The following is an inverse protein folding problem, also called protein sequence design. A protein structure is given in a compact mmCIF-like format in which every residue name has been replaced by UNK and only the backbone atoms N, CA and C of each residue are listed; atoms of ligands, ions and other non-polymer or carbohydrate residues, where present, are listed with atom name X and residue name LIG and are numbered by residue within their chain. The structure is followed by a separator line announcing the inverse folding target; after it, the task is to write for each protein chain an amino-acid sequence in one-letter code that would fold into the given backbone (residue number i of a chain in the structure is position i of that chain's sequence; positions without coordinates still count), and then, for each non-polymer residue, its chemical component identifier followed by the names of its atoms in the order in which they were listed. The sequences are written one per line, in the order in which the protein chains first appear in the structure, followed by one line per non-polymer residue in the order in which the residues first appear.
data_IF_109231154630
#
_entry.id   IF_109231154630
#
_cell.length_a   1.000
_cell.length_b   1.000
_cell.length_c   1.000
_cell.angle_alpha   90.00
_cell.angle_beta   90.00
_cell.angle_gamma   90.00
#
_symmetry.space_group_name_H-M   'P 1'
#
loop_
_entity.id
_entity.type
_entity.pdbx_description
1 polymer ?
#
# COMPACT_ATOMS: atom_id res chain seq x y z
N UNK A 1 3.02 7.41 18.42
CA UNK A 1 1.33 7.18 18.38
C UNK A 1 1.24 5.76 18.55
N UNK A 2 0.86 5.07 19.44
CA UNK A 2 0.84 4.27 19.83
C UNK A 2 -0.64 3.81 19.16
N UNK A 3 0.28 3.11 18.00
CA UNK A 3 -1.49 2.11 16.45
C UNK A 3 -1.79 1.23 17.46
N UNK A 4 -3.62 0.93 17.91
CA UNK A 4 -3.61 -0.16 18.96
C UNK A 4 -3.58 -1.39 18.47
N UNK A 5 -2.33 -1.84 18.49
CA UNK A 5 -1.73 -3.09 18.41
C UNK A 5 -2.72 -4.40 18.74
N UNK A 6 -3.46 -4.84 17.76
CA UNK A 6 -4.78 -5.41 18.40
C UNK A 6 -4.37 -6.50 18.78
N UNK A 7 -4.33 -6.78 19.98
CA UNK A 7 -4.00 -8.48 20.54
C UNK A 7 -5.63 -9.16 20.62
N UNK A 8 -6.29 -9.66 19.71
CA UNK A 8 -7.23 -9.72 20.15
C UNK A 8 -7.63 -11.26 18.98
N UNK A 9 -7.92 -12.20 20.09
CA UNK A 9 -8.64 -13.18 19.63
C UNK A 9 -10.26 -13.41 18.55
N UNK A 10 -9.86 -12.09 17.91
CA UNK A 10 -11.37 -12.14 16.92
C UNK A 10 -11.19 -12.41 15.86
N UNK A 11 -12.39 -13.27 15.75
CA UNK A 11 -12.21 -14.04 13.92
C UNK A 11 -12.49 -12.77 13.59
N UNK A 12 -11.75 -12.86 12.02
CA UNK A 12 -12.20 -11.71 10.66
C UNK A 12 -13.74 -11.29 10.84
N UNK A 13 -13.79 -10.22 10.32
CA UNK A 13 -14.93 -9.62 10.22
C UNK A 13 -15.50 -9.03 8.33
N UNK A 14 -16.96 -8.88 8.36
CA UNK A 14 -16.68 -8.82 6.86
C UNK A 14 -17.24 -7.63 6.63
N UNK A 15 -16.31 -6.74 5.57
CA UNK A 15 -17.09 -6.06 4.76
C UNK A 15 -18.19 -5.73 3.62
N UNK A 16 -19.59 -5.55 4.31
CA UNK A 16 -20.46 -6.24 3.29
C UNK A 16 -20.47 -5.08 2.04
N UNK A 17 -20.33 -5.86 0.71
CA UNK A 17 -20.54 -5.00 -0.60
C UNK A 17 -22.11 -5.79 -1.30
N UNK A 18 -22.90 -6.66 -0.95
CA UNK A 18 -23.69 -7.00 -1.77
C UNK A 18 -25.20 -6.16 -0.97
N UNK A 19 -26.25 -5.47 -1.74
CA UNK A 19 -27.23 -4.89 -0.97
C UNK A 19 -27.72 -6.22 -0.30
N UNK A 20 -27.95 -7.54 -1.10
CA UNK A 20 -28.87 -8.64 -0.46
C UNK A 20 -27.95 -8.98 0.55
N UNK A 21 -26.89 -8.31 1.01
CA UNK A 21 -26.76 -9.15 1.76
C UNK A 21 -26.76 -8.11 3.20
N UNK A 22 -27.67 -6.91 3.23
CA UNK A 22 -27.84 -5.99 4.24
C UNK A 22 -28.71 -6.41 5.09
N UNK A 23 -29.92 -7.71 5.40
CA UNK A 23 -30.53 -8.33 5.84
C UNK A 23 -29.99 -9.33 7.15
N UNK A 24 -28.69 -9.74 6.55
CA UNK A 24 -27.38 -10.25 7.14
C UNK A 24 -26.85 -9.46 8.18
N UNK A 25 -26.45 -8.35 7.84
CA UNK A 25 -26.00 -7.63 8.86
C UNK A 25 -27.31 -7.22 9.94
N UNK A 26 -28.22 -6.72 9.36
CA UNK A 26 -29.09 -6.81 10.80
C UNK A 26 -29.83 -8.24 11.82
N UNK A 27 -29.37 -9.09 10.99
CA UNK A 27 -29.07 -10.55 12.00
C UNK A 27 -28.22 -10.62 12.67
N UNK A 28 -26.87 -10.10 12.22
CA UNK A 28 -25.51 -10.60 12.48
C UNK A 28 -24.57 -9.14 12.38
N UNK A 29 -25.01 -8.01 13.41
CA UNK A 29 -24.07 -7.09 12.73
C UNK A 29 -22.55 -7.27 13.40
N UNK A 30 -22.71 -7.92 14.54
CA UNK A 30 -21.39 -7.93 15.06
C UNK A 30 -20.00 -8.09 14.32
N UNK A 31 -20.61 -9.67 13.34
CA UNK A 31 -19.86 -10.04 11.97
C UNK A 31 -19.40 -8.80 10.85
N UNK A 32 -19.53 -7.54 11.30
CA UNK A 32 -19.50 -6.79 10.09
C UNK A 32 -18.72 -5.42 10.86
N UNK A 33 -17.15 -5.02 9.89
CA UNK A 33 -16.71 -4.29 9.97
C UNK A 33 -17.26 -3.04 9.48
N UNK A 34 -17.68 -3.03 8.41
CA UNK A 34 -17.63 -1.57 7.50
C UNK A 34 -18.89 -2.52 6.46
N UNK A 35 -19.12 -0.89 5.78
CA UNK A 35 -19.68 -1.55 3.77
C UNK A 35 -19.41 -0.89 3.22
N UNK A 36 -19.09 -1.32 1.95
CA UNK A 36 -18.31 -1.13 0.88
C UNK A 36 -19.93 -0.80 -0.52
N UNK A 37 -19.94 0.38 -0.41
CA UNK A 37 -20.78 1.08 -1.61
C UNK A 37 -20.09 1.29 -2.90
N UNK A 38 -21.05 0.64 -3.93
CA UNK A 38 -20.11 0.41 -5.18
C UNK A 38 -20.02 2.09 -5.75
N UNK A 39 -20.81 2.74 -5.35
CA UNK A 39 -21.02 4.39 -6.11
C UNK A 39 -21.67 5.20 -4.41
N UNK A 40 -21.44 6.85 -5.11
CA UNK A 40 -22.10 7.81 -4.29
C UNK A 40 -23.76 7.56 -3.50
N UNK A 41 -24.57 7.45 -4.92
CA UNK A 41 -25.57 7.40 -4.46
C UNK A 41 -25.99 6.24 -3.49
N UNK A 42 -25.32 5.17 -3.12
CA UNK A 42 -25.92 3.70 -2.59
C UNK A 42 -25.35 4.13 -1.53
N UNK A 43 -23.98 5.12 -1.19
CA UNK A 43 -22.95 5.50 -0.09
C UNK A 43 -24.21 5.94 0.84
N UNK A 44 -25.02 6.87 0.56
CA UNK A 44 -25.83 7.78 1.32
C UNK A 44 -27.49 6.96 1.87
N UNK A 45 -27.16 6.07 0.91
CA UNK A 45 -28.68 5.05 1.43
C UNK A 45 -28.36 3.73 2.77
N UNK A 46 -26.93 3.29 2.09
CA UNK A 46 -26.39 2.32 3.48
C UNK A 46 -25.87 3.23 4.27
N UNK A 47 -25.13 4.65 4.72
CA UNK A 47 -24.89 5.40 5.73
C UNK A 47 -26.28 5.39 6.51
N UNK A 48 -27.28 5.31 6.36
CA UNK A 48 -28.20 5.93 6.78
C UNK A 48 -29.04 4.36 7.15
N UNK A 49 -29.38 3.23 5.87
CA UNK A 49 -29.72 2.36 6.57
C UNK A 49 -28.82 1.32 7.67
N UNK A 50 -27.42 1.28 8.15
CA UNK A 50 -26.50 0.47 8.50
C UNK A 50 -26.13 1.34 9.68
N UNK A 51 -26.36 2.32 9.62
CA UNK A 51 -26.16 2.90 10.83
C UNK A 51 -26.00 2.17 12.34
N UNK A 52 -25.12 2.07 12.89
CA UNK A 52 -23.28 3.00 13.05
C UNK A 52 -22.58 2.12 12.36
N UNK A 53 -22.74 1.34 11.04
CA UNK A 53 -21.83 0.52 10.62
C UNK A 53 -21.14 1.56 9.52
N UNK A 54 -19.69 1.87 9.58
CA UNK A 54 -18.86 2.61 8.77
C UNK A 54 -19.17 2.12 6.89
N UNK A 55 -19.64 3.29 5.83
CA UNK A 55 -19.74 2.77 5.03
C UNK A 55 -18.73 3.52 4.11
N UNK A 56 -17.93 2.61 3.21
CA UNK A 56 -17.02 3.81 2.31
C UNK A 56 -17.62 3.44 1.11
N UNK A 57 -16.12 4.33 0.14
CA UNK A 57 -16.63 3.75 -1.48
C UNK A 57 -15.70 3.69 -2.20
N UNK A 58 -15.74 2.10 -3.46
CA UNK A 58 -14.82 1.99 -4.02
C UNK A 58 -14.76 2.63 -4.91
N UNK A 59 -13.19 3.00 -5.31
CA UNK A 59 -12.75 3.54 -6.58
C UNK A 59 -11.77 2.85 -6.97
N UNK A 60 -12.19 2.63 -8.29
CA UNK A 60 -11.37 1.65 -8.75
C UNK A 60 -9.99 2.91 -9.92
N UNK A 61 -8.78 2.45 -9.74
CA UNK A 61 -7.57 2.89 -10.12
C UNK A 61 -7.48 3.08 -11.83
N UNK A 62 -7.10 3.97 -12.01
CA UNK A 62 -7.57 4.59 -13.73
C UNK A 62 -6.03 4.00 -14.50
N UNK A 63 -6.40 2.94 -15.71
CA UNK A 63 -5.59 2.65 -16.58
C UNK A 63 -4.20 3.51 -16.55
N UNK A 64 -2.90 3.07 -16.22
CA UNK A 64 -1.69 3.74 -16.76
C UNK A 64 -1.64 4.49 -17.58
N UNK A 65 -0.67 5.81 -17.97
CA UNK A 65 -0.54 6.35 -19.16
C UNK A 65 0.22 5.53 -19.90
N UNK A 66 -0.19 5.55 -21.35
CA UNK A 66 1.04 5.29 -22.32
C UNK A 66 2.18 5.45 -22.06
N UNK A 67 3.42 4.35 -22.11
CA UNK A 67 4.83 5.09 -22.07
C UNK A 67 5.38 5.71 -23.10
N UNK A 68 4.67 5.05 -24.06
CA UNK A 68 5.08 5.98 -25.59
C UNK A 68 5.10 7.33 -25.80
N UNK A 69 4.10 7.47 -25.47
CA UNK A 69 3.25 9.01 -25.87
C UNK A 69 3.06 9.71 -24.12
N UNK A 70 3.31 9.60 -23.26
CA UNK A 70 3.42 10.03 -22.31
C UNK A 70 4.54 10.85 -22.00
N UNK A 71 4.35 12.53 -21.49
CA UNK A 71 5.83 12.96 -20.91
C UNK A 71 6.27 12.34 -19.95
N UNK A 72 7.45 12.30 -19.26
CA UNK A 72 7.82 12.25 -18.36
C UNK A 72 8.26 12.95 -17.55
N UNK A 73 8.22 12.65 -16.35
CA UNK A 73 7.81 11.29 -15.47
C UNK A 73 6.59 11.15 -15.27
N UNK A 74 6.04 9.68 -15.94
CA UNK A 74 4.77 8.95 -16.09
C UNK A 74 4.36 8.96 -14.67
N UNK A 75 5.06 8.76 -13.58
CA UNK A 75 4.08 8.45 -12.22
C UNK A 75 3.77 10.09 -11.53
N UNK A 76 4.26 11.29 -11.88
CA UNK A 76 3.73 12.58 -11.95
C UNK A 76 2.56 12.68 -12.59
N UNK A 77 2.29 12.36 -13.71
CA UNK A 77 1.07 12.45 -14.62
C UNK A 77 -0.13 11.45 -14.35
N UNK A 78 0.47 10.12 -13.58
CA UNK A 78 -0.54 9.38 -13.32
C UNK A 78 -1.02 9.96 -11.95
N UNK A 79 -0.38 10.42 -11.05
CA UNK A 79 -1.23 11.07 -9.94
C UNK A 79 -2.32 12.19 -10.42
N UNK A 80 -2.14 12.67 -11.19
CA UNK A 80 -3.03 13.75 -11.72
C UNK A 80 -3.86 12.81 -12.53
N UNK A 81 -3.60 12.01 -12.84
CA UNK A 81 -4.77 11.38 -13.52
C UNK A 81 -5.75 10.48 -12.50
N UNK A 82 -5.48 10.16 -11.95
CA UNK A 82 -5.79 9.18 -10.10
C UNK A 82 -6.43 10.98 -9.66
N UNK A 83 -6.16 12.05 -9.23
CA UNK A 83 -6.91 12.78 -8.90
C UNK A 83 -8.03 13.23 -10.25
N UNK A 84 -8.04 13.43 -11.00
CA UNK A 84 -9.46 13.59 -12.05
C UNK A 84 -9.98 12.35 -11.78
N UNK A 85 -9.77 11.70 -11.66
CA UNK A 85 -10.55 9.97 -11.64
C UNK A 85 -11.44 10.44 -10.26
N UNK A 86 -10.70 10.19 -9.53
CA UNK A 86 -11.41 10.47 -8.19
C UNK A 86 -11.95 11.63 -7.84
N UNK A 87 -11.85 12.78 -7.94
CA UNK A 87 -12.50 13.79 -7.38
C UNK A 87 -13.98 13.99 -7.89
N UNK A 88 -14.55 13.92 -8.62
CA UNK A 88 -16.25 13.37 -9.00
C UNK A 88 -16.36 12.28 -8.02
N UNK A 89 -15.67 11.69 -7.50
CA UNK A 89 -16.40 10.15 -6.45
C UNK A 89 -16.42 10.90 -5.11
N UNK A 90 -15.43 11.55 -4.86
CA UNK A 90 -15.49 11.77 -3.39
C UNK A 90 -16.79 12.58 -3.15
N UNK A 91 -16.97 12.05 -1.65
CA UNK A 91 -18.16 12.18 -0.84
C UNK A 91 -17.85 12.22 0.54
N UNK A 92 -18.72 13.36 1.15
CA UNK A 92 -18.48 13.53 2.25
C UNK A 92 -19.44 12.86 3.43
N UNK A 93 -20.11 11.91 3.17
CA UNK A 93 -19.93 10.60 4.36
C UNK A 93 -19.42 9.15 3.75
N UNK A 94 -18.74 8.70 3.22
CA UNK A 94 -17.76 8.07 2.64
C UNK A 94 -16.89 8.01 4.36
N UNK A 95 -16.86 6.58 5.37
CA UNK A 95 -16.28 6.82 6.00
C UNK A 95 -14.67 6.39 5.78
N UNK A 96 -14.74 5.77 4.72
CA UNK A 96 -13.12 5.42 3.90
C UNK A 96 -13.16 5.02 2.64
N UNK A 97 -11.95 5.21 1.90
CA UNK A 97 -12.18 4.84 0.19
C UNK A 97 -11.21 3.46 0.04
N UNK A 98 -12.02 2.69 -0.64
CA UNK A 98 -11.29 1.48 -1.01
C UNK A 98 -10.59 1.38 -2.66
N UNK A 99 -9.40 1.51 -2.71
CA UNK A 99 -8.29 1.61 -4.13
C UNK A 99 -8.30 0.13 -4.09
N UNK A 100 -8.94 0.03 -5.74
CA UNK A 100 -8.48 -1.28 -6.26
C UNK A 100 -8.48 -1.53 -7.84
N UNK A 101 -7.96 -2.50 -8.12
CA UNK A 101 -7.74 -2.65 -9.94
C UNK A 101 -6.53 -1.52 -10.39
N UNK A 102 -5.26 -1.31 -9.16
CA UNK A 102 -4.40 -1.17 -9.97
C UNK A 102 -3.69 -1.60 -10.39
N UNK A 103 -2.98 -1.43 -12.02
CA UNK A 103 -2.24 -2.08 -12.88
C UNK A 103 -0.85 -2.72 -12.29
N UNK A 104 0.01 -1.96 -11.19
CA UNK A 104 1.21 -2.07 -10.66
C UNK A 104 1.62 -1.62 -9.57
N UNK A 105 2.36 -2.16 -8.60
CA UNK A 105 2.31 -1.68 -7.34
C UNK A 105 2.72 -0.26 -7.44
N UNK A 106 3.70 0.73 -8.09
CA UNK A 106 3.71 1.83 -8.23
C UNK A 106 2.88 2.88 -8.77
N UNK A 107 1.65 2.26 -9.62
CA UNK A 107 0.44 2.72 -9.55
C UNK A 107 -0.45 3.06 -9.04
N UNK A 108 -0.78 2.04 -7.67
CA UNK A 108 -1.28 1.78 -7.05
C UNK A 108 -0.41 2.86 -5.87
N UNK A 109 0.63 2.74 -5.55
CA UNK A 109 1.03 4.10 -4.46
C UNK A 109 0.52 5.36 -4.81
N UNK A 110 0.95 6.13 -6.35
CA UNK A 110 0.80 6.96 -6.95
C UNK A 110 -1.20 7.52 -6.57
N UNK A 111 -1.84 6.20 -6.92
CA UNK A 111 -3.11 6.56 -6.45
C UNK A 111 -3.43 7.16 -5.23
N UNK A 112 -2.96 6.22 -4.30
CA UNK A 112 -2.89 6.59 -2.85
C UNK A 112 -2.39 8.13 -2.43
N UNK A 113 -1.10 8.44 -2.90
CA UNK A 113 -0.27 9.61 -2.72
C UNK A 113 -1.42 10.95 -3.29
N UNK A 114 -2.45 10.21 -4.67
CA UNK A 114 -3.45 11.31 -5.20
C UNK A 114 -4.57 11.47 -4.66
N UNK A 115 -5.41 10.32 -4.09
CA UNK A 115 -6.13 10.54 -3.13
C UNK A 115 -6.45 11.05 -1.51
N UNK A 116 -4.72 10.76 -1.08
CA UNK A 116 -4.25 11.64 0.02
C UNK A 116 -4.46 13.20 -0.17
N UNK A 117 -3.49 13.50 -1.38
CA UNK A 117 -3.83 15.09 -2.02
C UNK A 117 -5.18 15.81 -1.70
N UNK A 118 -6.31 14.45 -2.33
CA UNK A 118 -8.00 15.43 -2.04
C UNK A 118 -8.51 14.79 -1.00
N UNK A 119 -7.90 14.20 -0.49
CA UNK A 119 -9.09 14.14 1.12
C UNK A 119 -8.03 13.27 2.59
N UNK A 120 -8.28 13.76 3.13
CA UNK A 120 -7.49 12.85 4.47
C UNK A 120 -8.25 11.58 5.15
N UNK A 121 -8.74 11.12 4.43
CA UNK A 121 -9.81 10.08 5.23
C UNK A 121 -9.26 9.20 4.57
N UNK A 122 -9.32 7.92 5.59
CA UNK A 122 -9.05 6.10 5.65
C UNK A 122 -8.67 5.48 4.15
N UNK A 123 -7.58 5.22 4.15
CA UNK A 123 -7.57 4.43 2.51
C UNK A 123 -7.73 2.89 3.04
N UNK A 124 -8.21 2.45 2.33
CA UNK A 124 -8.03 0.63 2.29
C UNK A 124 -7.56 0.08 0.57
N UNK A 125 -6.88 -0.42 0.74
CA UNK A 125 -5.87 -0.62 -0.91
C UNK A 125 -5.92 -2.21 -0.90
N UNK A 126 -6.18 -2.98 -1.87
CA UNK A 126 -6.02 -3.74 -2.59
C UNK A 126 -4.81 -4.08 -2.76
N UNK A 127 -4.19 -5.52 -3.00
CA UNK A 127 -2.82 -6.20 -3.82
C UNK A 127 -3.56 -7.26 -4.15
N UNK A 128 -3.27 -7.47 -5.20
CA UNK A 128 -3.36 -8.62 -6.09
C UNK A 128 -2.01 -9.41 -5.74
N UNK A 129 -2.10 -10.71 -5.80
CA UNK A 129 -0.82 -11.36 -5.36
C UNK A 129 -0.94 -12.43 -6.60
N UNK A 130 0.12 -12.90 -7.19
CA UNK A 130 0.40 -13.54 -8.80
C UNK A 130 0.62 -15.08 -8.33
N UNK A 131 1.64 -15.35 -6.94
CA UNK A 131 2.43 -16.34 -6.94
C UNK A 131 2.08 -17.19 -5.29
N UNK A 132 2.77 -17.78 -5.08
CA UNK A 132 2.72 -18.50 -3.81
C UNK A 132 4.06 -17.84 -3.02
N UNK A 133 5.16 -17.21 -4.13
CA UNK A 133 5.96 -16.34 -3.55
C UNK A 133 6.35 -14.94 -2.87
N UNK A 134 4.91 -14.57 -2.82
CA UNK A 134 4.00 -13.24 -2.41
C UNK A 134 4.21 -12.37 -3.52
N UNK A 135 4.72 -12.31 -4.56
CA UNK A 135 4.92 -11.60 -5.59
C UNK A 135 3.59 -11.05 -6.88
N UNK A 136 3.86 -9.77 -6.60
CA UNK A 136 2.25 -9.05 -7.21
C UNK A 136 2.73 -9.29 -9.17
N UNK A 137 2.03 -8.76 -9.83
CA UNK A 137 2.13 -9.33 -11.19
C UNK A 137 3.47 -8.19 -11.76
N UNK A 138 3.61 -7.42 -11.20
CA UNK A 138 5.02 -6.52 -11.49
C UNK A 138 6.56 -7.09 -10.65
N UNK A 139 6.16 -8.30 -10.05
CA UNK A 139 7.20 -8.96 -9.86
C UNK A 139 7.73 -7.93 -8.44
N UNK A 140 6.65 -7.12 -7.76
CA UNK A 140 7.05 -6.43 -6.80
C UNK A 140 7.01 -7.34 -5.29
N UNK A 141 7.31 -7.40 -4.02
CA UNK A 141 7.58 -8.28 -3.19
C UNK A 141 6.46 -7.89 -2.23
N UNK A 142 5.53 -8.77 -1.74
CA UNK A 142 4.05 -7.98 -0.96
C UNK A 142 4.41 -7.32 0.13
N UNK A 143 5.62 -8.07 0.98
CA UNK A 143 6.11 -7.28 2.24
C UNK A 143 6.59 -5.71 1.82
N UNK A 144 7.28 -5.63 0.41
CA UNK A 144 7.80 -4.30 0.30
C UNK A 144 6.96 -3.37 -0.18
N UNK A 145 5.67 -3.61 -0.93
CA UNK A 145 4.11 -3.62 -0.97
C UNK A 145 3.66 -2.61 0.45
N UNK A 146 3.66 -3.65 1.44
CA UNK A 146 2.76 -3.31 2.79
C UNK A 146 3.91 -2.34 3.34
N UNK A 147 4.65 -2.69 3.22
CA UNK A 147 6.08 -1.84 3.86
C UNK A 147 5.98 0.02 3.58
N UNK A 148 5.64 -0.04 2.69
CA UNK A 148 5.41 1.62 1.96
C UNK A 148 3.73 1.57 2.09
N UNK A 149 2.93 1.01 1.83
CA UNK A 149 1.65 1.32 2.09
C UNK A 149 1.43 1.75 3.34
N UNK A 150 1.71 0.95 4.68
CA UNK A 150 1.83 1.31 5.99
C UNK A 150 1.70 3.00 6.55
N UNK A 151 3.28 3.28 5.44
CA UNK A 151 3.71 4.66 5.91
C UNK A 151 3.15 5.93 5.41
N UNK A 152 2.46 5.76 4.20
CA UNK A 152 1.74 6.85 3.52
C UNK A 152 0.69 6.74 3.55
N UNK A 153 -0.51 6.54 4.64
CA UNK A 153 -1.44 6.82 5.19
C UNK A 153 -2.65 5.25 5.13
N UNK A 154 -2.25 4.32 4.24
CA UNK A 154 -3.18 3.39 4.54
C UNK A 154 -3.64 2.40 5.19
N UNK A 155 -4.58 2.21 6.40
CA UNK A 155 -4.92 1.67 7.39
C UNK A 155 -5.01 0.28 7.39
N UNK A 156 -5.15 -0.23 6.22
CA UNK A 156 -6.18 -1.26 5.61
C UNK A 156 -5.65 -1.98 4.52
N UNK A 157 -4.55 -3.45 3.83
CA UNK A 157 -4.93 -4.02 2.65
C UNK A 157 -5.08 -5.27 3.10
N UNK A 158 -5.92 -5.08 1.78
CA UNK A 158 -6.60 -6.74 1.08
C UNK A 158 -5.85 -6.93 -0.05
N UNK A 159 -6.31 -8.64 0.47
CA UNK A 159 -4.98 -9.40 -0.74
C UNK A 159 -5.53 -9.84 -1.14
N UNK A 160 -5.76 -10.13 -2.62
CA UNK A 160 -6.37 -11.19 -3.31
C UNK A 160 -5.44 -12.01 -4.18
N UNK A 161 -6.10 -13.21 -4.97
CA UNK A 161 -5.32 -13.62 -5.02
C UNK A 161 -6.02 -14.72 -6.26
N UNK A 162 -5.46 -15.35 -7.11
CA UNK A 162 -5.82 -16.53 -8.26
C UNK A 162 -6.23 -17.44 -7.53
N UNK A 163 -5.37 -18.34 -6.62
CA UNK A 163 -6.15 -18.94 -5.81
C UNK A 163 -5.64 -19.15 -4.42
N UNK A 164 -6.42 -20.31 -3.79
CA UNK A 164 -6.22 -20.02 -1.97
C UNK A 164 -5.05 -20.37 -1.77
N UNK A 165 -3.90 -21.16 -2.03
CA UNK A 165 -2.32 -21.55 -1.74
C UNK A 165 -1.64 -20.40 -1.77
N UNK A 166 -1.89 -19.08 -2.68
CA UNK A 166 -1.32 -18.27 -3.31
C UNK A 166 -1.57 -16.93 -2.10
N UNK A 167 -3.06 -17.06 -1.63
CA UNK A 167 -3.53 -16.37 -0.70
C UNK A 167 -3.05 -16.84 0.88
N UNK A 168 -3.05 -17.81 0.73
CA UNK A 168 -2.36 -17.98 2.27
C UNK A 168 -1.05 -17.72 2.63
N UNK A 169 -0.11 -18.58 1.54
CA UNK A 169 1.53 -18.07 1.78
C UNK A 169 1.82 -16.33 1.72
N UNK A 170 1.11 -15.60 0.59
CA UNK A 170 0.85 -14.23 1.20
C UNK A 170 0.82 -13.39 2.40
N UNK A 171 -0.14 -13.89 3.10
CA UNK A 171 -0.36 -13.65 4.16
C UNK A 171 0.44 -13.58 4.96
N UNK A 172 1.15 -15.78 5.43
CA UNK A 172 1.99 -15.69 5.94
C UNK A 172 3.39 -15.03 5.65
N UNK A 173 3.86 -14.56 4.79
CA UNK A 173 4.72 -13.69 4.40
C UNK A 173 4.73 -12.19 4.67
N UNK A 174 3.69 -11.92 4.64
CA UNK A 174 3.18 -10.48 5.26
C UNK A 174 2.71 -10.07 6.54
N UNK A 175 1.90 -10.95 7.48
CA UNK A 175 1.69 -10.86 8.96
C UNK A 175 2.61 -10.57 9.85
N UNK A 176 3.79 -11.14 9.69
CA UNK A 176 4.61 -10.92 10.58
C UNK A 176 5.24 -8.95 10.56
N UNK A 177 5.16 -8.59 9.29
CA UNK A 177 5.83 -7.72 8.97
C UNK A 177 4.50 -6.29 8.87
N UNK A 178 3.28 -6.69 8.77
CA UNK A 178 1.89 -5.87 8.78
C UNK A 178 2.09 -4.94 9.83
N UNK A 179 1.92 -3.64 10.07
CA UNK A 179 1.70 -2.88 11.13
C UNK A 179 0.59 -2.56 11.18
N UNK A 180 -0.31 -2.15 10.00
CA UNK A 180 -1.75 -2.21 9.56
C UNK A 180 -2.62 -3.37 9.58
N UNK A 181 -4.04 -3.10 9.46
CA UNK A 181 -5.01 -4.37 9.14
C UNK A 181 -5.16 -5.26 7.86
N UNK A 182 -4.60 -6.17 8.08
CA UNK A 182 -4.89 -7.17 7.00
C UNK A 182 -6.20 -7.86 6.79
N UNK A 183 -6.29 -7.55 5.43
CA UNK A 183 -7.78 -8.44 4.99
C UNK A 183 -7.70 -8.99 3.78
N UNK A 184 -8.78 -9.65 3.15
CA UNK A 184 -8.88 -10.47 2.04
C UNK A 184 -9.76 -10.34 1.15
N UNK A 185 -9.58 -10.30 -0.36
CA UNK A 185 -10.67 -10.67 -1.02
C UNK A 185 -10.61 -12.20 -1.59
N UNK A 186 -12.21 -12.95 -0.95
CA UNK A 186 -11.77 -14.12 -1.02
C UNK A 186 -13.12 -14.72 -1.76
N UNK A 187 -13.01 -15.95 -2.49
CA UNK A 187 -14.00 -16.78 -2.54
C UNK A 187 -14.46 -18.10 -1.81
N UNK A 188 -16.17 -17.73 -1.55
CA UNK A 188 -16.19 -18.95 -0.65
C UNK A 188 -16.12 -19.90 -0.77
N UNK A 189 -15.62 -20.76 -2.03
CA UNK A 189 -15.20 -21.98 -2.41
C UNK A 189 -13.80 -22.48 -1.53
N UNK A 190 -12.65 -21.05 -1.22
CA UNK A 190 -11.90 -21.34 -0.80
C UNK A 190 -11.83 -21.62 0.99
N UNK A 191 -12.98 -21.38 1.40
CA UNK A 191 -13.15 -21.26 3.08
C UNK A 191 -12.28 -22.59 3.81
N UNK A 192 -12.15 -23.58 3.10
CA UNK A 192 -11.97 -24.79 3.77
C UNK A 192 -10.36 -24.83 3.44
N UNK A 193 -9.95 -24.28 2.41
CA UNK A 193 -8.59 -24.84 2.00
C UNK A 193 -7.40 -23.42 2.45
N UNK A 194 -8.35 -22.42 2.80
CA UNK A 194 -7.30 -21.13 2.97
C UNK A 194 -7.07 -21.04 4.60
N UNK A 195 -5.86 -21.21 4.87
CA UNK A 195 -5.19 -20.35 6.43
C UNK A 195 -5.68 -19.17 6.42
N UNK A 196 -6.02 -18.01 7.34
CA UNK A 196 -6.07 -17.07 7.46
C UNK A 196 -5.07 -16.56 8.43
N UNK A 197 -3.80 -15.49 8.01
CA UNK A 197 -2.84 -15.22 9.27
C UNK A 197 -2.96 -14.05 9.39
N UNK A 198 -2.85 -13.40 10.53
CA UNK A 198 -3.41 -11.96 10.91
C UNK A 198 -4.29 -11.35 10.06
N UNK A 199 -5.28 -12.24 9.63
CA UNK A 199 -6.78 -11.38 8.91
C UNK A 199 -7.23 -10.83 9.84
N UNK A 200 -7.86 -9.52 9.57
CA UNK A 200 -9.03 -8.73 10.87
C UNK A 200 -10.30 -8.59 9.67
N UNK A 201 -10.42 -8.65 8.27
CA UNK A 201 -11.15 -7.93 7.31
C UNK A 201 -11.48 -8.91 6.47
N UNK A 202 -13.09 -9.35 5.86
CA UNK A 202 -12.99 -10.06 4.58
C UNK A 202 -14.06 -9.19 3.90
N UNK A 203 -13.53 -9.05 2.70
CA UNK A 203 -14.37 -9.10 1.55
C UNK A 203 -14.71 -10.44 0.42
N UNK A 204 -16.31 -10.54 0.85
CA UNK A 204 -16.75 -12.01 0.26
C UNK A 204 -17.27 -11.40 -1.37
N UNK A 205 -16.89 -12.92 -2.08
CA UNK A 205 -17.83 -12.69 -3.18
C UNK A 205 -19.18 -13.07 -2.61
N UNK A 206 -19.84 -13.82 -1.61
CA UNK A 206 -20.55 -14.19 -1.50
C UNK A 206 -20.86 -14.60 0.12
N UNK A 207 -21.66 -13.14 0.35
CA UNK A 207 -22.16 -12.67 1.64
C UNK A 207 -22.60 -13.94 3.46
N UNK A 208 -23.50 -14.61 2.47
CA UNK A 208 -24.45 -15.76 3.49
C UNK A 208 -23.33 -16.37 3.51
N UNK A 209 -22.69 -17.09 2.59
CA UNK A 209 -21.49 -18.35 2.54
C UNK A 209 -20.40 -18.28 4.04
N UNK A 210 -20.04 -16.89 4.01
CA UNK A 210 -19.08 -16.20 4.76
C UNK A 210 -19.58 -16.14 6.43
N UNK A 211 -20.62 -15.61 6.25
CA UNK A 211 -21.26 -15.11 8.10
C UNK A 211 -21.76 -17.02 8.39
N UNK A 212 -22.25 -17.62 7.68
CA UNK A 212 -22.08 -19.14 7.72
C UNK A 212 -21.50 -20.01 8.48
N UNK A 213 -19.92 -19.61 7.51
CA UNK A 213 -18.61 -20.22 7.70
C UNK A 213 -18.02 -19.59 9.23
N UNK A 214 -18.21 -18.29 9.50
CA UNK A 214 -18.26 -17.64 10.87
C UNK A 214 -18.31 -17.94 11.98
N UNK A 215 -19.72 -18.61 11.41
CA UNK A 215 -20.64 -18.67 12.96
C UNK A 215 -20.36 -20.35 13.11
N UNK A 216 -19.93 -21.10 12.14
CA UNK A 216 -19.48 -22.43 12.12
C UNK A 216 -18.42 -22.91 12.56
N UNK A 217 -17.37 -22.04 12.78
CA UNK A 217 -16.00 -21.90 12.97
C UNK A 217 -15.18 -22.66 11.84
N UNK A 218 -15.76 -22.40 10.37
CA UNK A 218 -15.04 -23.43 9.86
C UNK A 218 -13.97 -23.10 8.47
N UNK A 219 -13.62 -21.65 9.15
CA UNK A 219 -12.40 -20.45 8.30
C UNK A 219 -11.38 -21.20 9.96
N UNK A 220 -10.06 -21.38 9.12
CA UNK A 220 -8.70 -22.06 9.76
C UNK A 220 -7.96 -20.40 9.78
N UNK A 221 -8.17 -19.68 10.92
CA UNK A 221 -7.36 -18.29 11.55
C UNK A 221 -6.36 -18.60 12.18
N UNK A 222 -5.37 -17.71 11.79
CA UNK A 222 -3.97 -18.55 12.97
C UNK A 222 -3.22 -16.60 12.90
N UNK A 223 -2.82 -16.59 14.43
CA UNK A 223 -1.88 -15.56 14.20
C UNK A 223 -0.37 -15.84 14.40
N UNK A 224 0.11 -14.81 14.10
CA UNK A 224 1.93 -15.26 13.72
C UNK A 224 2.06 -13.75 14.60
N UNK A 225 2.82 -13.85 15.40
CA UNK A 225 3.65 -12.69 16.14
C UNK A 225 4.45 -11.66 15.27
N UNK A 226 4.10 -10.20 15.38
CA UNK A 226 4.85 -9.20 14.97
C UNK A 226 5.97 -9.36 15.26
N UNK A 227 7.05 -9.39 14.28
CA UNK A 227 8.33 -9.72 14.64
C UNK A 227 9.06 -8.35 13.78
N UNK A 228 10.46 -7.89 14.66
CA UNK A 228 10.89 -6.40 13.69
C UNK A 228 11.01 -5.40 14.41
N UNK A 229 10.66 -4.99 15.42
CA UNK A 229 11.08 -3.98 16.22
C UNK A 229 12.77 -3.44 16.13
N UNK A 230 13.53 -4.36 16.18
CA UNK A 230 14.93 -4.17 15.86
C UNK A 230 15.21 -3.43 14.65
N UNK A 231 15.03 -3.67 13.59
CA UNK A 231 14.77 -3.78 12.25
C UNK A 231 14.01 -2.15 11.58
N UNK A 232 14.37 -1.76 10.67
CA UNK A 232 13.97 -0.62 10.09
C UNK A 232 13.48 -1.45 8.30
N UNK A 233 12.28 -1.86 8.23
CA UNK A 233 11.61 -1.79 7.18
C UNK A 233 12.08 -0.56 5.91
N UNK A 234 12.80 -0.68 5.07
CA UNK A 234 13.05 -0.07 3.77
C UNK A 234 13.06 -0.47 2.22
N UNK A 235 11.86 -0.48 1.61
CA UNK A 235 11.40 -1.80 0.56
C UNK A 235 12.31 -0.34 -0.22
N UNK A 236 13.11 -0.71 -1.38
CA UNK A 236 13.46 0.08 -2.69
C UNK A 236 12.34 0.00 -3.68
N UNK A 237 11.20 -0.18 -3.51
CA UNK A 237 10.54 -0.20 -5.03
C UNK A 237 9.56 -1.07 -5.25
N UNK A 238 10.60 -2.39 -5.24
CA UNK A 238 10.68 -3.88 -5.75
C UNK A 238 10.65 -5.11 -4.49
N UNK A 239 11.93 -4.84 -3.79
CA UNK A 239 12.09 -6.17 -2.72
C UNK A 239 11.95 -5.22 -1.48
N UNK A 240 11.74 -6.36 -0.36
CA UNK A 240 12.05 -5.54 1.14
C UNK A 240 13.14 -5.72 1.78
N UNK A 241 13.69 -4.58 1.89
CA UNK A 241 14.94 -4.32 2.76
C UNK A 241 14.79 -4.54 4.13
N UNK A 242 15.41 -5.42 5.14
CA UNK A 242 15.06 -4.84 6.92
C UNK A 242 16.88 -4.18 7.12
N UNK A 243 17.09 -3.33 7.48
CA UNK A 243 18.06 -2.47 7.78
C UNK A 243 18.28 -2.13 9.14
N UNK A 244 19.64 -2.47 9.31
CA UNK A 244 20.09 -1.29 11.05
C UNK A 244 19.81 -0.09 11.24
N UNK A 245 19.48 0.75 11.42
CA UNK A 245 19.40 2.28 11.62
C UNK A 245 20.82 2.59 11.30
N UNK A 246 22.36 1.94 11.63
CA UNK A 246 23.32 2.34 10.97
C UNK A 246 23.98 1.73 9.99
N UNK A 247 22.90 1.50 9.25
CA UNK A 247 23.68 1.23 7.41
C UNK A 247 24.38 1.76 6.58
N UNK A 248 25.41 1.29 6.37
CA UNK A 248 26.64 1.83 5.38
C UNK A 248 25.76 1.99 4.15
N UNK A 249 25.98 3.58 4.14
CA UNK A 249 25.14 4.61 2.81
C UNK A 249 26.36 4.86 1.63
N UNK A 250 26.35 4.41 0.57
CA UNK A 250 27.35 5.18 -0.45
C UNK A 250 27.36 6.28 -0.43
N UNK A 251 28.68 6.48 -1.03
CA UNK A 251 29.14 8.34 -1.63
C UNK A 251 27.81 8.38 -1.91
N UNK A 252 27.91 9.80 -2.73
CA UNK A 252 26.76 10.31 -3.63
C UNK A 252 27.48 10.25 -4.83
N UNK A 253 25.96 9.95 -5.40
CA UNK A 253 26.26 9.44 -7.08
C UNK A 253 25.11 10.29 -7.57
N UNK A 254 25.38 10.86 -8.44
CA UNK A 254 24.57 11.70 -9.34
C UNK A 254 23.65 10.69 -9.97
N UNK A 255 22.32 11.30 -9.90
CA UNK A 255 21.12 10.80 -10.80
C UNK A 255 21.39 11.33 -12.47
N UNK A 256 22.43 10.88 -12.85
CA UNK A 256 22.84 11.61 -14.50
C UNK A 256 22.58 10.63 -15.58
N UNK A 257 23.29 10.30 -16.80
CA UNK A 257 23.35 9.65 -17.74
C UNK A 257 23.68 8.13 -17.77
N UNK A 258 24.66 8.39 -16.43
CA UNK A 258 26.05 7.16 -16.24
C UNK A 258 25.03 6.12 -14.95
N UNK A 259 23.77 6.66 -14.69
CA UNK A 259 23.28 6.10 -12.68
C UNK A 259 23.89 4.69 -13.29
N UNK A 260 22.83 3.97 -14.37
CA UNK A 260 23.09 2.57 -14.34
C UNK A 260 24.32 2.03 -14.10
N UNK A 261 25.44 2.20 -14.75
CA UNK A 261 26.58 1.78 -14.49
C UNK A 261 27.08 2.13 -13.03
N UNK A 262 27.00 3.78 -12.59
CA UNK A 262 27.10 3.92 -11.10
C UNK A 262 26.76 2.92 -9.95
N UNK A 263 25.30 2.56 -10.09
CA UNK A 263 24.91 1.76 -9.18
C UNK A 263 24.88 0.23 -9.24
N UNK A 264 25.68 -0.36 -10.30
CA UNK A 264 26.02 -1.65 -10.49
C UNK A 264 27.89 -1.80 -9.67
N UNK A 265 28.46 -0.18 -9.54
CA UNK A 265 30.27 -0.06 -9.08
C UNK A 265 29.37 -0.01 -7.81
N UNK A 266 28.38 0.67 -7.16
CA UNK A 266 28.09 0.70 -5.99
C UNK A 266 27.43 -0.25 -5.22
N UNK A 267 26.84 -1.29 -5.41
CA UNK A 267 26.45 -2.29 -5.13
C UNK A 267 26.89 -3.24 -4.12
N UNK A 268 27.92 -3.66 -4.50
CA UNK A 268 28.95 -4.82 -3.76
C UNK A 268 29.66 -3.71 -2.64
N UNK A 269 29.92 -2.20 -2.44
CA UNK A 269 30.36 -1.86 -1.53
C UNK A 269 29.75 -1.21 -0.61
N UNK A 270 28.11 -1.17 -0.64
CA UNK A 270 27.07 -0.39 0.50
C UNK A 270 25.96 -1.08 0.64
N UNK A 271 25.56 -0.88 1.79
CA UNK A 271 24.00 -1.18 2.07
C UNK A 271 22.66 -0.80 1.63
N UNK A 272 23.17 0.52 1.02
CA UNK A 272 22.34 1.29 0.72
C UNK A 272 22.73 2.28 -0.06
N UNK A 273 22.42 2.86 -1.34
CA UNK A 273 22.66 3.70 -2.66
C UNK A 273 22.16 5.20 -1.91
N UNK A 274 23.31 5.85 -2.08
CA UNK A 274 23.07 7.97 -1.65
C UNK A 274 22.59 8.18 -3.62
N UNK A 275 21.40 8.56 -3.70
CA UNK A 275 21.50 9.14 -4.83
C UNK A 275 20.81 11.01 -4.80
N UNK A 276 21.73 11.95 -5.73
CA UNK A 276 21.44 12.81 -6.03
C UNK A 276 21.28 12.95 -7.24
N UNK A 277 19.47 14.52 -6.65
CA UNK A 277 19.03 15.17 -7.43
C UNK A 277 19.76 16.38 -7.89
N UNK A 278 19.99 17.26 -8.98
CA UNK A 278 20.45 18.07 -8.90
C UNK A 278 19.09 18.83 -9.87
N UNK A 279 18.67 18.48 -10.89
CA UNK A 279 17.88 18.67 -11.70
C UNK A 279 16.41 17.78 -11.99
N UNK A 280 15.53 18.74 -12.73
CA UNK A 280 14.39 17.56 -12.89
C UNK A 280 14.18 16.58 -14.27
N UNK A 281 15.92 16.95 -14.78
CA UNK A 281 16.23 16.04 -15.57
C UNK A 281 16.47 14.93 -14.70
N UNK A 282 16.79 14.82 -13.79
CA UNK A 282 17.69 13.54 -12.85
C UNK A 282 16.39 12.98 -12.32
N UNK A 283 14.82 13.40 -12.54
CA UNK A 283 13.91 13.02 -11.21
C UNK A 283 13.38 11.63 -12.93
N UNK A 284 13.59 12.29 -13.89
CA UNK A 284 13.17 11.48 -14.95
C UNK A 284 13.94 10.24 -15.32
N UNK A 285 15.52 10.33 -15.12
CA UNK A 285 16.02 9.26 -14.92
C UNK A 285 16.49 8.59 -13.74
N UNK A 286 15.58 8.90 -12.69
CA UNK A 286 15.73 8.29 -11.39
C UNK A 286 14.37 7.49 -11.37
N UNK A 287 13.14 7.98 -12.34
CA UNK A 287 11.79 6.72 -12.74
C UNK A 287 12.78 6.24 -13.56
N UNK A 288 13.16 6.39 -15.02
CA UNK A 288 13.70 5.20 -15.69
C UNK A 288 14.61 4.00 -15.69
N UNK A 289 15.22 4.83 -14.04
CA UNK A 289 16.56 3.40 -13.85
C UNK A 289 15.95 2.68 -12.70
N UNK A 290 14.57 3.13 -12.03
CA UNK A 290 14.46 2.51 -11.26
C UNK A 290 14.60 0.69 -11.00
N UNK A 291 15.03 -0.02 -11.99
CA UNK A 291 14.71 -1.71 -12.51
C UNK A 291 16.19 -1.51 -12.09
N UNK A 292 16.91 -0.59 -11.94
CA UNK A 292 18.51 -1.06 -11.63
C UNK A 292 18.41 -0.68 -10.12
N UNK A 293 17.60 -0.27 -9.08
CA UNK A 293 17.65 -0.12 -7.65
C UNK A 293 17.26 -1.49 -7.31
N UNK A 294 18.61 -1.58 -6.48
CA UNK A 294 19.03 -3.58 -5.91
C UNK A 294 18.91 -3.46 -4.16
N UNK A 295 19.05 -1.88 -3.88
CA UNK A 295 19.14 -1.60 -2.44
C UNK A 295 18.33 -0.24 -1.94
N UNK A 296 17.90 0.16 -0.90
CA UNK A 296 17.72 0.80 -0.14
C UNK A 296 18.58 2.41 -0.80
N UNK A 297 17.54 3.20 -0.59
CA UNK A 297 17.29 4.67 -1.84
C UNK A 297 17.55 5.57 -0.19
N UNK A 298 18.77 5.91 -0.22
CA UNK A 298 18.77 7.45 0.45
C UNK A 298 18.74 8.63 -0.77
N UNK A 299 18.08 9.36 -0.48
CA UNK A 299 17.59 10.27 -1.46
C UNK A 299 18.09 11.59 -0.80
N UNK A 300 18.87 12.31 -1.83
CA UNK A 300 19.32 14.01 -1.39
C UNK A 300 18.94 14.85 -2.66
N UNK A 301 18.79 15.69 -2.46
CA UNK A 301 18.75 16.78 -3.58
C UNK A 301 18.85 18.32 -3.13
N UNK A 302 19.35 19.15 -4.51
CA UNK A 302 19.25 20.36 -4.26
C UNK A 302 18.84 21.28 -3.35
N UNK A 303 16.98 21.04 -3.62
CA UNK A 303 16.22 21.77 -3.13
C UNK A 303 14.86 21.07 -2.37
N UNK A 304 14.38 21.55 -1.88
CA UNK A 304 12.95 20.72 -1.00
C UNK A 304 12.04 20.41 -2.28
N UNK A 305 11.92 21.14 -3.08
CA UNK A 305 10.83 20.87 -4.33
C UNK A 305 11.13 19.41 -5.16
N UNK A 306 12.47 19.62 -5.57
CA UNK A 306 13.72 18.67 -6.17
C UNK A 306 13.03 17.14 -5.34
N UNK A 307 13.62 17.08 -3.84
CA UNK A 307 13.08 16.08 -2.97
C UNK A 307 11.85 15.41 -2.89
N UNK A 308 10.91 16.86 -3.58
CA UNK A 308 9.67 16.16 -2.97
C UNK A 308 9.35 15.46 -4.40
N UNK A 309 9.58 15.98 -5.60
CA UNK A 309 9.65 14.84 -6.76
C UNK A 309 10.43 14.30 -7.29
N UNK A 310 11.45 13.45 -6.44
CA UNK A 310 11.91 12.08 -6.12
C UNK A 310 11.25 11.68 -5.44
N UNK A 311 10.89 12.01 -4.20
CA UNK A 311 9.68 10.88 -3.55
C UNK A 311 8.36 10.87 -4.15
N UNK A 312 7.86 11.45 -4.95
CA UNK A 312 6.96 11.24 -5.71
C UNK A 312 7.49 9.59 -6.96
N UNK A 313 8.18 10.13 -7.54
CA UNK A 313 8.74 9.28 -8.60
C UNK A 313 8.93 7.60 -7.88
N UNK A 314 9.92 8.21 -6.71
CA UNK A 314 10.08 6.67 -6.11
C UNK A 314 9.19 6.01 -5.12
N UNK A 315 8.89 4.27 -6.03
CA UNK A 315 7.86 3.56 -5.70
C UNK A 315 8.75 2.91 -3.97
N UNK A 316 9.80 3.17 -3.91
CA UNK A 316 10.04 2.76 -2.17
C UNK A 316 9.27 3.51 -1.52
N UNK A 317 10.47 3.07 -0.02
CA UNK A 317 10.52 4.13 0.83
C UNK A 317 12.15 4.94 1.15
N UNK A 318 12.21 6.22 0.76
CA UNK A 318 13.78 6.78 0.52
C UNK A 318 13.81 7.09 2.15
N UNK A 319 15.19 6.88 2.17
CA UNK A 319 15.93 7.23 3.32
C UNK A 319 16.18 8.46 3.54
N UNK A 320 16.66 9.22 4.69
CA UNK A 320 17.06 10.79 4.86
C UNK A 320 18.48 10.19 5.66
N UNK A 321 19.41 10.92 5.61
CA UNK A 321 20.55 11.06 6.28
C UNK A 321 21.31 12.11 7.02
N UNK A 322 20.41 13.65 7.04
CA UNK A 322 20.86 14.46 7.13
C UNK A 322 21.39 15.29 6.33
N UNK A 323 21.99 14.58 5.06
CA UNK A 323 23.42 15.46 4.84
C UNK A 323 23.13 17.12 4.19
N UNK A 324 22.09 16.96 3.32
CA UNK A 324 21.07 17.63 3.13
C UNK A 324 20.40 18.36 4.19
N UNK A 325 20.70 19.88 4.64
CA UNK A 325 19.89 20.02 5.36
C UNK A 325 18.66 20.62 5.01
N UNK A 326 17.73 20.72 5.58
CA UNK A 326 15.98 20.95 5.45
C UNK A 326 15.41 21.48 6.50
N UNK A 327 14.57 22.53 6.91
CA UNK A 327 13.57 22.72 7.77
C UNK A 327 13.11 21.32 8.28
N UNK A 328 13.35 20.91 9.33
CA UNK A 328 12.44 20.21 10.61
C UNK A 328 10.90 19.99 9.58
N UNK A 329 10.37 20.96 9.86
CA UNK A 329 8.89 21.04 9.31
C UNK A 329 8.70 20.32 7.96
N UNK A 330 9.32 20.61 6.58
CA UNK A 330 9.50 19.71 5.39
C UNK A 330 10.20 18.53 5.85
N UNK A 331 10.70 17.91 6.52
CA UNK A 331 11.16 16.89 6.68
C UNK A 331 9.88 15.78 7.16
N UNK A 332 9.23 16.22 8.21
CA UNK A 332 8.10 15.98 8.94
C UNK A 332 7.11 15.41 8.09
N UNK A 333 7.11 16.39 6.88
CA UNK A 333 6.15 16.57 5.93
C UNK A 333 6.33 15.32 5.04
N UNK A 334 7.75 15.32 4.22
CA UNK A 334 7.95 13.89 4.00
C UNK A 334 7.94 12.80 4.58
N UNK A 335 8.48 12.73 5.61
CA UNK A 335 8.29 11.00 6.78
C UNK A 335 6.45 11.33 6.42
N UNK A 336 5.48 11.98 6.82
CA UNK A 336 4.50 11.84 6.95
C UNK A 336 3.83 11.35 5.63
N UNK A 337 4.17 11.85 4.21
CA UNK A 337 2.95 12.31 3.48
C UNK A 337 4.02 10.98 2.07
N UNK A 338 5.32 11.27 2.29
CA UNK A 338 5.82 9.91 1.26
C UNK A 338 6.52 8.65 2.21
N UNK A 339 6.15 8.49 3.38
CA UNK A 339 6.97 8.01 4.33
C UNK A 339 8.28 7.45 4.21
N UNK A 340 8.80 8.74 3.81
CA UNK A 340 10.36 9.30 3.86
C UNK A 340 10.85 8.78 5.34
N UNK A 341 12.25 7.93 5.65
CA UNK A 341 12.39 7.61 6.69
C UNK A 341 14.00 7.89 7.26
N UNK A 342 13.64 9.37 8.22
CA UNK A 342 14.65 10.02 9.07
C UNK A 342 15.33 8.32 9.72
N UNK A 343 16.82 8.32 9.24
CA UNK A 343 17.86 7.69 10.07
C UNK A 343 18.38 8.11 11.35
#
# INVERSE_FOLDING_TARGET
MDIPLCQSEHKPQLLLNDPAAISLYHTAPEQFAGALAPNAELCDAWAEELAPLPVGLALACPPEPDAEHCERPITMHYIEQCKDAFRPQLHDDAAFYYLHGAPTFPALRAAVLALGDLCGRTVIAELHVEDDEGHLPDGTDVRAAIGVLQRIGVTTVLISAHDPESLTQALEIAAPYARLSLGVCMHADWLSQTTLYNTEVIVPDITEAFVAALHGNQVSCKTLPRDHDDFICAPDGKHAHFIAPTIDISDEIECGPHLDEDLIEAEDDSGAFKLLLETEEDVVTLEESRYMISRPLCLCAESADLLEQGLRVFPGLALYDGTWEQEDAVISYFETKYGMIRL
#
